data_IF_703812426919
#
_entry.id   IF_703812426919
#
_cell.length_a   1.000
_cell.length_b   1.000
_cell.length_c   1.000
_cell.angle_alpha   90.00
_cell.angle_beta   90.00
_cell.angle_gamma   90.00
#
_symmetry.space_group_name_H-M   'P 1'
#
loop_
_entity.id
_entity.type
_entity.pdbx_description
1 polymer ?
#
# COMPACT_ATOMS: atom_id res chain seq x y z
N UNK A 1 -108.25 -40.70 -4.99
CA UNK A 1 -107.15 -40.55 -3.61
C UNK A 1 -105.63 -40.87 -4.12
N UNK A 2 -105.52 -40.98 -5.45
CA UNK A 2 -104.06 -41.48 -5.68
C UNK A 2 -102.92 -40.20 -5.76
N UNK A 3 -103.47 -39.13 -6.42
CA UNK A 3 -103.00 -37.88 -7.05
C UNK A 3 -101.80 -37.03 -5.65
N UNK A 4 -102.63 -37.89 -4.63
CA UNK A 4 -101.75 -36.86 -3.13
C UNK A 4 -100.21 -37.60 -3.15
N UNK A 5 -100.11 -38.86 -3.25
CA UNK A 5 -99.77 -39.91 -2.66
C UNK A 5 -98.05 -40.15 -3.55
N UNK A 6 -98.68 -39.64 -5.27
CA UNK A 6 -97.65 -39.87 -6.43
C UNK A 6 -96.92 -38.26 -6.31
N UNK A 7 -97.71 -36.75 -5.76
CA UNK A 7 -97.13 -35.95 -5.85
C UNK A 7 -95.80 -35.78 -4.58
N UNK A 8 -96.30 -36.58 -3.37
CA UNK A 8 -95.34 -36.30 -2.00
C UNK A 8 -94.28 -37.43 -2.58
N UNK A 9 -94.42 -38.39 -3.18
CA UNK A 9 -93.16 -39.33 -3.67
C UNK A 9 -92.39 -38.57 -4.70
N UNK A 10 -92.60 -38.01 -5.62
CA UNK A 10 -91.92 -36.84 -6.64
C UNK A 10 -91.35 -35.59 -5.28
N UNK A 11 -91.94 -35.39 -4.47
CA UNK A 11 -90.85 -34.33 -3.95
C UNK A 11 -90.22 -34.74 -3.04
N UNK A 12 -90.47 -36.21 -2.55
CA UNK A 12 -89.43 -36.49 -1.87
C UNK A 12 -88.29 -37.38 -2.82
N UNK A 13 -88.19 -37.74 -3.43
CA UNK A 13 -87.36 -38.02 -4.94
C UNK A 13 -86.72 -37.07 -4.83
N UNK A 14 -87.05 -36.19 -5.60
CA UNK A 14 -86.59 -34.55 -5.98
C UNK A 14 -85.90 -33.71 -4.66
N UNK A 15 -86.15 -33.95 -3.51
CA UNK A 15 -85.30 -33.93 -2.17
C UNK A 15 -84.12 -34.54 -2.33
N UNK A 16 -84.34 -35.80 -2.31
CA UNK A 16 -83.11 -37.19 -2.45
C UNK A 16 -82.24 -36.75 -3.07
N UNK A 17 -82.39 -36.57 -4.67
CA UNK A 17 -81.66 -35.93 -5.95
C UNK A 17 -80.97 -34.66 -5.50
N UNK A 18 -81.64 -33.40 -4.56
CA UNK A 18 -80.85 -32.54 -4.55
C UNK A 18 -80.31 -32.44 -3.44
N UNK A 19 -79.86 -33.26 -2.26
CA UNK A 19 -79.25 -33.56 -1.28
C UNK A 19 -78.25 -34.59 -1.89
N UNK A 20 -78.03 -34.74 -2.75
CA UNK A 20 -77.24 -35.87 -3.38
C UNK A 20 -76.21 -35.56 -4.39
N UNK A 21 -77.13 -34.53 -5.49
CA UNK A 21 -76.49 -33.52 -6.38
C UNK A 21 -74.99 -32.55 -5.24
N UNK A 22 -76.00 -32.12 -3.65
CA UNK A 22 -74.97 -31.40 -2.88
C UNK A 22 -74.17 -32.00 -2.17
N UNK A 23 -74.38 -32.71 -1.65
CA UNK A 23 -72.72 -33.92 -1.31
C UNK A 23 -72.27 -33.96 -2.76
N UNK A 24 -72.50 -34.73 -3.53
CA UNK A 24 -71.73 -34.87 -4.58
C UNK A 24 -70.62 -33.49 -5.50
N UNK A 25 -71.60 -32.13 -5.55
CA UNK A 25 -70.31 -31.19 -5.65
C UNK A 25 -69.85 -30.72 -4.74
N UNK A 26 -70.19 -31.11 -3.26
CA UNK A 26 -69.42 -30.98 -2.09
C UNK A 26 -67.97 -31.62 -2.07
N UNK A 27 -68.17 -32.87 -2.24
CA UNK A 27 -66.91 -34.20 -2.79
C UNK A 27 -66.13 -33.05 -3.68
N UNK A 28 -67.03 -33.34 -4.85
CA UNK A 28 -66.12 -32.87 -6.37
C UNK A 28 -64.74 -31.39 -5.56
N UNK A 29 -65.64 -30.79 -5.58
CA UNK A 29 -65.05 -29.19 -4.60
C UNK A 29 -63.45 -29.40 -3.63
N UNK A 30 -64.01 -30.90 -2.75
CA UNK A 30 -63.36 -30.69 -1.66
C UNK A 30 -61.82 -31.55 -2.69
N UNK A 31 -62.31 -32.11 -3.37
CA UNK A 31 -61.09 -33.51 -4.06
C UNK A 31 -60.82 -32.35 -4.53
N UNK A 32 -60.95 -31.61 -5.87
CA UNK A 32 -60.13 -30.01 -6.41
C UNK A 32 -59.72 -29.77 -5.37
N UNK A 33 -59.89 -28.71 -4.47
CA UNK A 33 -58.84 -28.27 -3.36
C UNK A 33 -58.02 -29.09 -3.16
N UNK A 34 -58.18 -30.32 -2.46
CA UNK A 34 -57.20 -31.39 -2.26
C UNK A 34 -55.92 -31.46 -2.93
N UNK A 35 -56.13 -31.74 -4.74
CA UNK A 35 -55.52 -31.72 -5.78
C UNK A 35 -54.83 -30.85 -5.65
N UNK A 36 -55.43 -29.04 -5.65
CA UNK A 36 -54.73 -27.93 -5.98
C UNK A 36 -53.68 -28.05 -5.06
N UNK A 37 -54.24 -27.98 -3.70
CA UNK A 37 -53.28 -27.53 -2.51
C UNK A 37 -51.67 -28.89 -2.80
N UNK A 38 -52.13 -30.25 -3.19
CA UNK A 38 -51.17 -30.70 -3.18
C UNK A 38 -50.18 -30.72 -4.27
N UNK A 39 -50.88 -30.06 -5.69
CA UNK A 39 -50.36 -29.15 -6.46
C UNK A 39 -49.23 -27.97 -6.18
N UNK A 40 -49.64 -27.21 -5.50
CA UNK A 40 -49.01 -26.43 -5.34
C UNK A 40 -47.88 -26.61 -3.96
N UNK A 41 -47.97 -27.51 -3.10
CA UNK A 41 -47.18 -27.89 -2.05
C UNK A 41 -45.83 -28.39 -2.95
N UNK A 42 -45.67 -29.15 -4.11
CA UNK A 42 -45.38 -30.32 -4.72
C UNK A 42 -44.35 -29.18 -5.39
N UNK A 43 -44.82 -28.05 -6.21
CA UNK A 43 -43.91 -27.01 -6.59
C UNK A 43 -43.21 -26.66 -5.93
N UNK A 44 -43.72 -25.96 -4.54
CA UNK A 44 -43.23 -25.00 -3.37
C UNK A 44 -41.86 -25.80 -3.43
N UNK A 45 -42.41 -27.18 -2.80
CA UNK A 45 -40.95 -28.10 -2.34
C UNK A 45 -40.03 -28.70 -3.73
N UNK A 46 -40.51 -28.29 -4.70
CA UNK A 46 -39.58 -28.55 -5.75
C UNK A 46 -38.39 -27.36 -6.37
N UNK A 47 -39.62 -25.85 -5.65
CA UNK A 47 -38.60 -24.42 -6.01
C UNK A 47 -37.57 -24.98 -4.74
N UNK A 48 -37.98 -25.05 -3.72
CA UNK A 48 -37.08 -25.34 -2.27
C UNK A 48 -35.92 -26.41 -2.82
N UNK A 49 -36.62 -27.06 -3.05
CA UNK A 49 -35.40 -28.27 -3.29
C UNK A 49 -34.34 -28.00 -4.38
N UNK A 50 -34.42 -27.36 -5.78
CA UNK A 50 -33.86 -26.86 -6.82
C UNK A 50 -32.87 -25.73 -6.17
N UNK A 51 -33.15 -24.47 -5.15
CA UNK A 51 -32.95 -23.71 -4.82
C UNK A 51 -31.65 -24.07 -3.38
N UNK A 52 -32.00 -24.92 -2.65
CA UNK A 52 -31.16 -25.84 -2.22
C UNK A 52 -30.00 -26.66 -3.02
N UNK A 53 -30.44 -26.80 -3.89
CA UNK A 53 -29.03 -27.63 -4.51
C UNK A 53 -28.39 -26.85 -5.66
N UNK A 54 -28.88 -25.89 -6.15
CA UNK A 54 -27.99 -24.44 -6.05
C UNK A 54 -27.39 -23.67 -5.92
N UNK A 55 -27.40 -23.68 -4.35
CA UNK A 55 -26.41 -23.11 -3.48
C UNK A 55 -25.74 -24.34 -2.69
N UNK A 56 -26.07 -25.39 -3.19
CA UNK A 56 -25.48 -26.29 -2.17
C UNK A 56 -23.76 -26.79 -3.42
N UNK A 57 -24.07 -26.48 -4.34
CA UNK A 57 -22.83 -26.69 -5.60
C UNK A 57 -22.02 -25.09 -5.76
N UNK A 58 -22.74 -23.94 -5.57
CA UNK A 58 -21.82 -23.00 -5.25
C UNK A 58 -21.03 -22.98 -4.03
N UNK A 59 -21.59 -23.52 -2.47
CA UNK A 59 -20.56 -24.10 -1.45
C UNK A 59 -19.77 -25.08 -1.99
N UNK A 60 -19.94 -25.99 -2.20
CA UNK A 60 -19.10 -26.92 -3.02
C UNK A 60 -17.92 -26.17 -3.48
N UNK A 61 -18.39 -25.20 -4.83
CA UNK A 61 -17.60 -24.82 -6.11
C UNK A 61 -16.80 -23.25 -4.86
N UNK A 62 -16.88 -23.11 -4.13
CA UNK A 62 -16.33 -21.78 -3.50
C UNK A 62 -15.77 -22.96 -2.31
N UNK A 63 -15.87 -23.50 -1.47
CA UNK A 63 -15.06 -24.29 -1.08
C UNK A 63 -13.64 -25.41 -1.75
N UNK A 64 -14.01 -25.68 -2.99
CA UNK A 64 -12.93 -25.92 -3.50
C UNK A 64 -11.95 -24.48 -3.88
N UNK A 65 -12.43 -23.56 -4.60
CA UNK A 65 -11.86 -22.21 -4.70
C UNK A 65 -11.10 -22.22 -3.51
N UNK A 66 -11.80 -22.10 -2.40
CA UNK A 66 -10.64 -21.61 -1.01
C UNK A 66 -9.59 -22.66 -0.97
N UNK A 67 -9.90 -23.73 -1.07
CA UNK A 67 -9.21 -25.34 -1.10
C UNK A 67 -7.75 -24.85 -1.54
N UNK A 68 -8.32 -24.53 -3.10
CA UNK A 68 -6.81 -24.10 -3.98
C UNK A 68 -5.93 -23.23 -3.72
N UNK A 69 -6.59 -21.83 -3.04
CA UNK A 69 -6.69 -20.62 -2.94
C UNK A 69 -5.42 -21.22 -1.63
N UNK A 70 -5.87 -21.91 -0.70
CA UNK A 70 -5.18 -22.28 0.73
C UNK A 70 -3.74 -23.15 0.34
N UNK A 71 -3.95 -23.84 -0.91
CA UNK A 71 -2.81 -24.64 -1.52
C UNK A 71 -1.65 -23.76 -1.63
N UNK A 72 -2.17 -23.02 -2.88
CA UNK A 72 -1.17 -21.83 -3.81
C UNK A 72 -0.66 -21.26 -2.51
N UNK A 73 -1.04 -20.37 -1.22
CA UNK A 73 -1.04 -19.30 -0.55
C UNK A 73 0.51 -20.44 0.53
N UNK A 74 0.20 -21.61 0.81
CA UNK A 74 1.01 -22.87 1.24
C UNK A 74 2.33 -22.94 0.30
N UNK A 75 2.18 -23.26 -0.69
CA UNK A 75 3.34 -23.26 -1.70
C UNK A 75 4.23 -21.86 -1.84
N UNK A 76 3.46 -20.96 -1.46
CA UNK A 76 3.63 -19.61 -1.84
C UNK A 76 5.05 -19.24 -0.78
N UNK A 77 4.60 -19.70 0.82
CA UNK A 77 4.86 -19.33 2.13
C UNK A 77 6.22 -20.43 2.33
N UNK A 78 5.91 -21.64 1.57
CA UNK A 78 7.31 -22.77 1.46
C UNK A 78 8.56 -22.17 1.14
N UNK A 79 7.41 -21.98 -0.46
CA UNK A 79 8.87 -21.19 -1.50
C UNK A 79 9.29 -19.81 -0.59
N UNK A 80 8.48 -19.02 0.32
CA UNK A 80 9.56 -18.21 0.59
C UNK A 80 10.47 -18.39 1.81
N UNK A 81 9.96 -19.24 2.46
CA UNK A 81 10.58 -19.97 3.66
C UNK A 81 11.79 -20.70 2.85
N UNK A 82 12.03 -21.41 1.82
CA UNK A 82 13.15 -21.83 1.07
C UNK A 82 14.03 -20.81 0.45
N UNK A 83 13.75 -19.70 -0.26
CA UNK A 83 14.29 -18.35 -0.05
C UNK A 83 15.08 -17.54 1.09
N UNK A 84 13.99 -18.02 2.24
CA UNK A 84 14.71 -16.86 3.42
C UNK A 84 15.90 -17.70 3.66
N UNK A 85 15.64 -19.13 3.98
CA UNK A 85 16.84 -20.05 4.66
C UNK A 85 17.94 -20.28 3.45
N UNK A 86 17.97 -20.22 1.77
CA UNK A 86 18.78 -20.23 1.23
C UNK A 86 19.98 -18.65 1.26
N UNK A 87 19.04 -17.36 1.60
CA UNK A 87 19.10 -16.12 1.70
C UNK A 87 20.33 -16.34 3.54
N UNK A 88 19.83 -16.65 4.32
CA UNK A 88 20.15 -16.85 5.53
C UNK A 88 21.59 -17.74 5.07
N UNK A 89 22.08 -18.83 4.79
CA UNK A 89 22.83 -19.61 4.48
C UNK A 89 23.97 -19.37 3.43
N UNK A 90 23.44 -17.91 2.02
CA UNK A 90 24.32 -17.10 1.42
C UNK A 90 25.04 -16.20 2.38
N UNK A 91 24.27 -15.50 3.31
CA UNK A 91 24.80 -14.50 4.29
C UNK A 91 25.81 -15.37 5.36
N UNK A 92 25.49 -16.43 5.67
CA UNK A 92 26.51 -17.18 6.63
C UNK A 92 27.59 -17.26 5.74
N UNK A 93 27.43 -18.01 4.53
CA UNK A 93 28.80 -18.15 3.90
C UNK A 93 29.67 -16.96 3.66
N UNK A 94 28.91 -15.67 3.17
CA UNK A 94 29.50 -14.40 3.02
C UNK A 94 30.32 -13.84 4.25
N UNK A 95 29.84 -14.45 5.29
CA UNK A 95 30.07 -14.01 6.75
C UNK A 95 31.90 -14.64 6.63
N UNK A 96 31.44 -15.80 6.92
CA UNK A 96 32.67 -17.44 7.00
C UNK A 96 33.58 -16.73 5.67
N UNK A 97 33.95 -16.49 4.79
CA UNK A 97 34.62 -16.18 4.15
C UNK A 97 35.05 -14.84 4.68
N UNK A 98 34.50 -13.31 4.80
CA UNK A 98 34.87 -12.57 5.41
C UNK A 98 35.43 -13.00 6.54
N UNK A 99 35.05 -13.53 7.61
CA UNK A 99 35.98 -13.77 8.58
C UNK A 99 37.38 -14.60 8.15
N UNK A 100 37.01 -15.74 7.80
CA UNK A 100 38.68 -15.89 7.19
C UNK A 100 39.66 -14.96 6.50
N UNK A 101 39.08 -14.08 5.72
CA UNK A 101 40.02 -13.32 4.73
C UNK A 101 40.30 -12.14 6.07
N UNK A 102 39.80 -11.98 6.97
CA UNK A 102 39.57 -11.14 8.31
C UNK A 102 40.52 -11.94 9.71
N UNK A 103 40.85 -12.86 9.59
CA UNK A 103 41.10 -13.47 10.49
C UNK A 103 43.17 -13.35 10.28
N UNK A 104 43.67 -12.77 9.72
CA UNK A 104 44.79 -12.35 9.70
C UNK A 104 45.62 -11.99 10.68
N UNK A 105 47.12 -11.46 10.94
CA UNK A 105 47.29 -11.09 12.65
C UNK A 105 47.42 -9.02 11.92
N UNK A 106 46.77 -8.28 11.41
CA UNK A 106 46.92 -7.16 11.05
C UNK A 106 45.98 -6.13 11.69
N UNK A 107 45.83 -5.64 12.77
CA UNK A 107 45.31 -4.55 13.25
C UNK A 107 45.30 -2.98 12.78
N UNK A 108 45.78 -3.15 11.84
CA UNK A 108 45.57 -1.89 10.63
C UNK A 108 44.80 -1.73 9.30
N UNK A 109 44.57 -3.04 9.09
CA UNK A 109 43.80 -3.54 7.93
C UNK A 109 42.12 -3.70 8.46
N UNK A 110 41.86 -3.50 10.16
CA UNK A 110 40.26 -3.28 10.20
C UNK A 110 39.68 -1.89 9.80
N UNK A 111 40.86 -1.17 10.55
CA UNK A 111 40.36 0.76 9.85
C UNK A 111 39.66 0.67 8.18
N UNK A 112 40.74 0.32 7.67
CA UNK A 112 40.39 0.55 5.73
C UNK A 112 39.11 -0.04 5.53
N UNK A 113 38.78 -0.97 6.64
CA UNK A 113 37.39 -1.66 5.71
C UNK A 113 36.02 -1.71 6.79
N UNK A 114 35.95 -0.52 7.56
CA UNK A 114 34.86 0.02 8.27
C UNK A 114 34.05 0.87 7.54
N UNK A 115 35.02 1.70 7.33
CA UNK A 115 34.58 3.13 6.75
C UNK A 115 33.88 2.63 5.65
N UNK A 116 34.18 1.84 4.83
CA UNK A 116 32.95 1.03 3.38
C UNK A 116 31.67 1.24 4.31
N UNK A 117 31.52 -0.01 5.29
CA UNK A 117 30.36 -0.37 6.11
C UNK A 117 29.45 0.89 6.23
N UNK A 118 30.29 2.01 6.69
CA UNK A 118 29.50 3.30 7.57
C UNK A 118 28.78 4.31 5.87
N UNK A 119 29.54 4.47 5.15
CA UNK A 119 29.34 4.83 3.60
C UNK A 119 27.75 3.76 3.74
N UNK A 120 27.92 2.62 3.45
CA UNK A 120 27.00 1.45 2.80
C UNK A 120 25.98 1.76 3.84
N UNK A 121 25.69 1.64 5.24
CA UNK A 121 24.99 2.40 5.76
C UNK A 121 24.32 4.11 6.00
N UNK A 122 25.06 4.58 5.87
CA UNK A 122 24.65 6.01 6.03
C UNK A 122 23.82 6.43 4.65
N UNK A 123 24.81 6.24 3.38
CA UNK A 123 24.11 6.81 2.17
C UNK A 123 23.19 6.03 1.34
N UNK A 124 23.10 4.78 1.96
CA UNK A 124 22.46 3.46 1.07
C UNK A 124 21.52 2.87 1.79
N UNK A 125 21.31 3.16 3.31
CA UNK A 125 20.67 2.07 4.29
C UNK A 125 20.76 0.69 4.13
N UNK A 126 22.04 0.52 3.78
CA UNK A 126 22.47 -1.32 3.80
C UNK A 126 22.77 -1.65 5.47
N UNK A 127 21.98 -2.23 6.01
CA UNK A 127 21.40 -2.24 6.97
C UNK A 127 22.30 -4.01 7.61
N UNK A 128 22.36 -5.00 6.97
CA UNK A 128 22.92 -6.05 7.02
C UNK A 128 24.55 -6.04 7.32
N UNK A 129 24.93 -5.15 6.45
CA UNK A 129 26.66 -4.98 6.37
C UNK A 129 27.17 -4.52 7.66
N UNK A 130 26.12 -3.08 8.24
CA UNK A 130 26.58 -2.64 9.15
C UNK A 130 26.23 -3.31 10.43
N UNK A 131 25.43 -4.43 10.61
CA UNK A 131 24.60 -4.67 12.08
C UNK A 131 25.82 -5.34 12.86
N UNK A 132 26.75 -6.42 11.93
CA UNK A 132 27.71 -7.05 12.80
C UNK A 132 28.94 -6.28 13.33
N UNK A 133 29.41 -5.72 12.22
CA UNK A 133 30.50 -4.85 12.65
C UNK A 133 30.63 -3.51 13.42
N UNK A 134 29.75 -3.41 13.30
CA UNK A 134 28.79 -1.43 14.55
C UNK A 134 29.03 -2.44 15.58
N UNK A 135 28.91 -3.56 16.16
CA UNK A 135 28.96 -3.99 17.57
C UNK A 135 30.26 -4.51 17.87
N UNK A 136 31.27 -4.93 17.09
CA UNK A 136 32.17 -5.30 16.91
C UNK A 136 33.42 -4.30 17.34
N UNK A 137 33.29 -3.04 16.80
CA UNK A 137 33.91 -1.46 16.78
C UNK A 137 33.42 -0.90 18.18
N UNK A 138 32.19 -0.83 18.54
CA UNK A 138 31.55 -0.20 19.70
C UNK A 138 32.53 -1.07 21.24
N UNK A 139 32.74 -2.52 21.03
CA UNK A 139 33.43 -3.11 22.22
C UNK A 139 35.09 -2.73 21.79
N UNK A 140 35.87 -2.66 20.58
CA UNK A 140 37.28 -2.33 20.10
C UNK A 140 37.68 -0.85 20.60
N UNK A 141 37.08 -0.04 20.63
CA UNK A 141 37.28 1.63 20.04
C UNK A 141 36.98 2.53 21.18
N UNK A 142 37.56 3.48 22.46
CA UNK A 142 37.29 4.59 23.02
C UNK A 142 37.10 5.52 22.69
N UNK A 143 35.95 6.41 22.22
CA UNK A 143 35.30 7.36 21.33
C UNK A 143 36.04 8.80 21.37
N UNK A 144 37.76 8.51 21.46
CA UNK A 144 38.40 9.79 21.58
C UNK A 144 38.87 10.92 20.25
N UNK A 145 38.80 9.58 19.21
CA UNK A 145 39.23 10.28 18.05
C UNK A 145 38.00 10.56 17.62
N UNK A 146 37.70 11.08 16.58
CA UNK A 146 36.56 12.01 15.39
C UNK A 146 36.34 10.52 14.36
N UNK A 147 36.64 9.61 13.89
CA UNK A 147 36.48 8.34 13.45
C UNK A 147 35.89 7.61 14.35
N UNK A 148 36.30 7.27 16.00
CA UNK A 148 35.35 6.63 16.94
C UNK A 148 34.63 7.23 17.27
N UNK A 149 34.34 8.20 17.23
CA UNK A 149 32.77 9.62 17.31
C UNK A 149 31.66 8.85 16.08
N UNK A 150 32.35 8.81 14.69
CA UNK A 150 31.43 8.55 13.83
C UNK A 150 31.26 7.38 13.63
N UNK A 151 31.79 6.22 14.36
CA UNK A 151 31.69 4.78 14.78
C UNK A 151 30.49 4.84 15.74
N UNK A 152 30.33 5.52 16.71
CA UNK A 152 29.61 5.50 17.97
C UNK A 152 28.58 6.08 17.54
N UNK A 153 28.33 7.21 16.50
CA UNK A 153 27.20 7.58 15.91
C UNK A 153 26.09 6.68 15.03
N UNK A 154 26.96 5.98 14.84
CA UNK A 154 26.18 4.78 13.23
C UNK A 154 25.50 3.93 14.38
N UNK A 155 26.40 3.33 15.35
CA UNK A 155 26.14 2.42 16.07
C UNK A 155 25.42 2.58 17.09
N UNK A 156 25.15 4.18 17.55
CA UNK A 156 23.80 4.45 18.38
C UNK A 156 22.52 4.55 17.31
N UNK A 157 22.64 4.98 16.05
CA UNK A 157 21.77 5.02 15.37
C UNK A 157 21.00 3.99 15.13
N UNK A 158 21.89 2.74 14.56
CA UNK A 158 21.30 1.94 14.13
C UNK A 158 21.05 0.86 15.21
N UNK A 159 21.30 0.90 16.90
CA UNK A 159 20.79 0.14 17.88
C UNK A 159 19.33 1.19 18.61
N UNK A 160 19.19 2.10 17.71
CA UNK A 160 17.87 2.98 17.64
C UNK A 160 17.11 2.17 17.05
N UNK A 161 17.17 2.32 15.99
CA UNK A 161 16.01 1.77 14.19
C UNK A 161 15.41 0.19 14.75
N UNK A 162 16.62 -0.51 14.99
CA UNK A 162 16.69 -1.83 15.73
C UNK A 162 15.63 -1.86 16.91
N UNK A 163 15.54 -0.79 18.05
CA UNK A 163 14.64 -1.09 18.97
C UNK A 163 13.26 -1.00 18.50
N UNK A 164 13.05 -0.43 16.96
CA UNK A 164 11.52 0.14 16.65
C UNK A 164 10.87 1.56 17.49
N UNK A 165 11.28 1.99 18.18
CA UNK A 165 11.30 3.23 19.13
C UNK A 165 10.70 4.37 18.24
N UNK A 166 10.00 4.73 18.24
CA UNK A 166 9.45 5.99 17.81
C UNK A 166 9.29 7.42 18.53
N UNK A 167 9.63 8.36 18.00
CA UNK A 167 9.17 9.60 18.75
C UNK A 167 7.60 10.22 18.55
N UNK A 168 7.06 9.85 20.01
CA UNK A 168 5.72 10.01 19.88
C UNK A 168 5.10 11.57 19.93
N UNK A 169 4.02 11.67 19.51
CA UNK A 169 3.57 12.95 20.43
C UNK A 169 3.30 13.26 21.53
N UNK A 170 4.12 14.36 21.95
CA UNK A 170 4.27 14.66 22.99
C UNK A 170 5.51 14.40 23.47
N UNK A 171 6.59 13.83 23.54
CA UNK A 171 7.80 13.75 23.47
C UNK A 171 8.75 15.22 23.57
N UNK A 172 8.84 15.74 24.79
CA UNK A 172 9.81 16.48 25.00
C UNK A 172 11.17 17.17 24.43
N UNK A 173 11.60 15.79 23.55
CA UNK A 173 12.98 15.93 22.78
C UNK A 173 13.25 14.47 22.27
N UNK A 174 14.00 14.83 21.06
CA UNK A 174 15.16 13.66 21.18
C UNK A 174 15.29 12.46 21.92
N UNK A 175 14.92 11.32 21.53
CA UNK A 175 15.19 10.73 22.92
C UNK A 175 16.70 10.46 22.86
N UNK A 176 17.08 9.46 24.25
CA UNK A 176 18.35 9.84 24.70
C UNK A 176 19.18 8.85 23.67
N UNK A 177 19.16 7.98 23.03
CA UNK A 177 20.03 7.28 22.31
C UNK A 177 19.92 7.69 20.92
N UNK A 178 19.25 8.69 20.17
CA UNK A 178 19.13 9.72 19.06
C UNK A 178 20.31 11.13 19.63
N UNK A 179 20.29 11.32 20.63
CA UNK A 179 20.63 12.31 21.06
C UNK A 179 22.27 11.82 21.65
N UNK A 180 22.83 10.74 21.85
CA UNK A 180 23.64 10.16 21.91
C UNK A 180 24.86 9.84 20.41
N UNK A 181 23.71 9.94 19.19
CA UNK A 181 24.20 9.36 17.81
C UNK A 181 25.00 10.89 18.03
N UNK A 182 23.56 11.74 17.98
CA UNK A 182 23.96 13.05 17.09
C UNK A 182 25.14 14.17 17.83
N UNK A 183 25.55 14.32 19.13
CA UNK A 183 26.72 14.19 19.80
C UNK A 183 28.26 13.57 19.01
N UNK A 184 27.70 12.50 18.90
CA UNK A 184 28.97 11.35 18.21
C UNK A 184 29.30 12.14 16.96
N UNK A 185 27.89 12.07 16.11
CA UNK A 185 28.65 12.66 14.60
C UNK A 185 28.84 14.17 14.87
N UNK A 186 28.27 15.15 15.74
CA UNK A 186 28.94 16.58 15.78
C UNK A 186 30.15 16.46 15.79
N UNK A 187 30.57 15.67 17.07
CA UNK A 187 31.98 15.80 17.56
C UNK A 187 32.71 14.95 16.33
N UNK A 188 32.30 14.13 15.31
CA UNK A 188 32.91 13.80 14.01
C UNK A 188 33.24 14.77 12.94
N UNK A 189 32.36 15.96 13.03
CA UNK A 189 32.68 16.79 12.44
C UNK A 189 33.60 17.54 12.49
N UNK A 190 34.71 17.46 13.44
CA UNK A 190 36.17 18.17 13.65
C UNK A 190 36.66 17.53 12.64
N UNK A 191 37.05 16.04 11.71
CA UNK A 191 37.75 16.02 10.98
C UNK A 191 37.43 16.18 9.60
N UNK A 192 37.96 17.09 8.66
CA UNK A 192 37.54 17.09 7.13
C UNK A 192 37.42 16.01 6.33
N UNK A 193 38.25 14.66 6.07
CA UNK A 193 38.03 13.57 5.82
C UNK A 193 36.21 12.91 6.20
N UNK A 194 35.93 13.25 7.02
CA UNK A 194 34.68 12.74 7.59
C UNK A 194 33.30 13.09 7.76
N UNK A 195 33.57 14.81 7.61
CA UNK A 195 32.58 15.71 7.55
C UNK A 195 31.45 15.03 6.80
N UNK A 196 31.39 14.69 5.52
CA UNK A 196 30.39 14.55 5.05
C UNK A 196 29.51 12.84 5.33
N UNK A 197 29.90 12.42 5.86
CA UNK A 197 29.18 10.89 6.51
C UNK A 197 28.39 11.93 7.45
N UNK A 198 29.47 12.24 8.53
CA UNK A 198 29.28 12.77 9.56
C UNK A 198 27.75 13.80 9.72
N UNK A 199 27.50 14.51 8.59
CA UNK A 199 26.47 15.13 8.04
C UNK A 199 25.83 14.70 7.55
N UNK A 200 25.59 13.21 7.18
CA UNK A 200 24.81 12.31 6.64
C UNK A 200 24.31 11.34 8.00
N UNK A 201 25.21 11.59 8.74
CA UNK A 201 24.06 10.68 9.94
C UNK A 201 23.46 11.77 10.95
N UNK A 202 23.82 13.04 10.98
CA UNK A 202 23.09 14.11 11.26
C UNK A 202 21.78 14.46 10.21
N UNK A 203 21.75 14.57 9.34
CA UNK A 203 20.87 14.71 8.09
C UNK A 203 19.71 13.88 8.76
N UNK A 204 19.96 12.63 8.26
CA UNK A 204 19.28 11.40 9.06
C UNK A 204 18.12 11.42 10.26
N UNK A 205 18.92 11.92 11.05
CA UNK A 205 18.33 11.90 12.47
C UNK A 205 17.18 13.36 12.36
N UNK A 206 18.01 14.17 11.85
CA UNK A 206 16.45 15.57 11.54
C UNK A 206 15.34 14.93 10.71
N UNK A 207 15.81 13.68 9.80
CA UNK A 207 14.59 13.09 8.74
C UNK A 207 13.88 12.57 9.70
N UNK A 208 14.19 11.56 10.56
CA UNK A 208 13.61 10.39 11.71
C UNK A 208 12.58 11.77 12.43
N UNK A 209 13.14 12.77 13.02
CA UNK A 209 12.71 13.45 13.95
C UNK A 209 11.21 14.37 12.86
N UNK A 210 11.77 14.33 11.21
CA UNK A 210 10.69 15.41 10.90
C UNK A 210 9.37 14.27 10.65
N UNK A 211 10.01 12.96 9.72
CA UNK A 211 8.84 11.96 9.93
C UNK A 211 8.16 11.56 11.15
N UNK A 212 8.47 11.99 12.29
CA UNK A 212 7.83 10.99 13.61
C UNK A 212 6.15 11.58 13.57
N UNK A 213 5.35 11.17 14.30
CA UNK A 213 4.00 11.37 14.67
C UNK A 213 4.32 12.74 15.53
N UNK A 214 5.26 13.44 16.20
CA UNK A 214 5.76 14.31 16.69
C UNK A 214 5.85 15.50 15.77
N UNK A 215 6.26 15.72 14.83
CA UNK A 215 6.48 16.75 13.78
C UNK A 215 5.68 16.71 12.31
N UNK A 216 5.48 15.22 12.12
CA UNK A 216 4.21 15.29 11.12
C UNK A 216 4.98 15.86 9.65
N UNK A 217 6.07 16.35 9.20
CA UNK A 217 7.13 16.80 8.40
C UNK A 217 6.60 18.43 8.66
N UNK A 218 6.21 19.08 9.75
CA UNK A 218 6.44 20.07 9.89
C UNK A 218 7.02 20.98 9.25
N UNK A 219 6.89 22.01 8.53
CA UNK A 219 8.11 22.92 7.78
C UNK A 219 9.51 22.92 8.60
N UNK A 220 9.31 23.51 9.45
CA UNK A 220 10.71 24.16 9.93
C UNK A 220 11.68 22.83 10.12
N UNK A 221 11.15 21.39 10.39
CA UNK A 221 11.61 20.20 10.42
C UNK A 221 12.42 19.98 8.90
N UNK A 222 11.47 19.82 7.90
CA UNK A 222 12.03 19.73 6.64
C UNK A 222 13.02 20.55 5.87
N UNK A 223 12.96 21.96 6.42
CA UNK A 223 13.90 23.06 6.54
C UNK A 223 15.26 22.26 6.77
N UNK A 224 15.01 21.76 7.91
CA UNK A 224 16.43 21.72 8.93
C UNK A 224 17.09 20.13 7.97
N UNK A 225 15.98 19.22 7.45
CA UNK A 225 16.48 18.20 6.73
C UNK A 225 17.38 19.04 5.29
N UNK A 226 16.56 19.57 4.78
CA UNK A 226 16.59 20.21 3.32
C UNK A 226 18.30 20.96 3.60
N UNK A 227 18.71 21.54 4.54
CA UNK A 227 19.45 22.37 5.11
C UNK A 227 21.04 21.64 5.70
N UNK A 228 20.63 20.76 6.10
CA UNK A 228 21.24 19.27 6.38
C UNK A 228 21.95 18.54 5.37
N UNK A 229 20.78 18.00 4.18
CA UNK A 229 21.29 17.61 2.81
C UNK A 229 22.36 18.40 2.09
N UNK A 230 22.06 19.81 2.27
CA UNK A 230 22.63 20.41 1.18
C UNK A 230 24.04 20.73 1.95
N UNK A 231 24.57 20.58 3.16
CA UNK A 231 25.52 20.68 3.80
C UNK A 231 26.54 19.31 3.39
N UNK A 232 26.34 18.31 2.95
CA UNK A 232 26.86 17.08 2.37
C UNK A 232 27.46 16.83 1.65
N UNK A 233 26.84 17.89 0.52
CA UNK A 233 27.68 17.87 -0.92
C UNK A 233 26.39 18.26 -1.72
N UNK A 234 27.36 18.33 -3.05
CA UNK A 234 26.28 18.57 -4.21
C UNK A 234 25.57 17.72 -4.53
N UNK A 235 23.93 17.95 -5.43
CA UNK A 235 23.28 17.17 -6.09
C UNK A 235 24.03 15.48 -6.52
N UNK A 236 25.00 15.96 -7.22
CA UNK A 236 25.81 14.66 -7.87
C UNK A 236 26.61 13.88 -6.55
N UNK A 237 26.93 14.34 -5.59
CA UNK A 237 27.95 13.82 -4.07
C UNK A 237 26.89 12.68 -3.52
N UNK A 238 25.32 13.39 -3.80
CA UNK A 238 24.57 12.49 -2.91
C UNK A 238 24.58 11.08 -2.86
N UNK A 239 24.22 10.39 -1.98
CA UNK A 239 23.72 8.74 -1.92
C UNK A 239 22.24 9.07 -1.94
N UNK A 240 21.82 7.62 -2.04
CA UNK A 240 19.92 6.99 -2.36
C UNK A 240 19.44 7.83 -0.93
N UNK A 241 19.94 8.01 -0.09
CA UNK A 241 19.28 7.82 1.59
C UNK A 241 19.17 9.28 1.72
N UNK A 242 19.69 10.21 1.46
CA UNK A 242 19.78 11.81 1.53
C UNK A 242 19.02 12.30 0.94
N UNK A 243 19.02 12.09 -0.88
CA UNK A 243 18.22 12.70 -1.85
C UNK A 243 16.48 12.00 -1.50
N UNK A 244 16.32 10.44 -0.85
CA UNK A 244 15.45 10.30 -0.53
C UNK A 244 14.63 11.47 0.65
N UNK A 245 15.36 11.19 1.62
CA UNK A 245 14.96 11.94 2.69
C UNK A 245 14.55 13.49 2.45
N UNK A 246 15.17 14.20 1.69
CA UNK A 246 14.45 15.41 1.01
C UNK A 246 13.47 15.43 -0.47
N UNK A 247 13.46 14.33 -0.57
CA UNK A 247 12.38 14.31 -2.19
C UNK A 247 10.98 14.30 -1.13
N UNK A 248 11.20 13.66 0.17
CA UNK A 248 10.18 13.03 1.25
C UNK A 248 9.88 14.72 1.91
N UNK A 249 10.44 15.38 2.57
CA UNK A 249 10.10 16.65 3.22
C UNK A 249 9.86 17.39 1.96
N UNK A 250 10.40 17.71 0.73
CA UNK A 250 9.53 18.02 -0.46
C UNK A 250 8.36 17.85 -0.92
N UNK A 251 8.15 16.40 -0.93
CA UNK A 251 6.39 16.11 -1.51
C UNK A 251 6.17 16.73 -0.69
N UNK A 252 5.85 16.69 1.13
CA UNK A 252 4.96 16.82 1.73
C UNK A 252 4.92 18.66 2.24
N UNK A 253 5.78 18.98 1.39
CA UNK A 253 5.75 20.57 1.90
C UNK A 253 5.33 21.12 0.46
N UNK A 254 4.29 20.15 -0.78
CA UNK A 254 4.25 21.00 -1.75
C UNK A 254 4.70 21.08 -2.52
N UNK A 255 6.18 20.77 -2.61
CA UNK A 255 7.47 21.19 -3.51
C UNK A 255 7.72 20.74 -4.27
N UNK A 256 6.65 19.80 -5.75
CA UNK A 256 6.68 19.21 -6.13
C UNK A 256 7.75 18.39 -7.23
N UNK A 257 8.29 20.20 -7.88
CA UNK A 257 9.65 19.67 -8.38
C UNK A 257 10.88 19.40 -7.65
N UNK A 258 10.91 19.95 -7.03
CA UNK A 258 12.27 19.55 -6.16
C UNK A 258 11.91 18.15 -5.67
N UNK A 259 10.99 17.67 -5.22
CA UNK A 259 10.58 16.40 -5.11
C UNK A 259 10.86 15.51 -6.34
N UNK A 260 9.83 16.30 -7.55
CA UNK A 260 10.54 14.91 -8.52
C UNK A 260 11.86 14.63 -9.17
N UNK A 261 12.53 15.93 -9.07
CA UNK A 261 13.83 15.97 -9.02
C UNK A 261 14.65 14.76 -8.30
N UNK A 262 14.34 15.02 -6.70
CA UNK A 262 15.29 14.02 -5.59
C UNK A 262 14.85 12.67 -5.40
N UNK A 263 13.27 12.54 -5.96
CA UNK A 263 13.53 11.24 -6.34
C UNK A 263 13.82 10.47 -6.99
N UNK A 264 14.14 10.79 -8.70
CA UNK A 264 14.52 10.52 -10.07
C UNK A 264 16.02 10.29 -9.71
N UNK A 265 17.01 11.43 -9.44
CA UNK A 265 18.02 11.20 -8.43
C UNK A 265 18.37 10.25 -8.13
N UNK A 266 17.75 9.95 -6.80
CA UNK A 266 18.09 8.94 -5.58
C UNK A 266 17.56 7.52 -6.33
N UNK A 267 17.00 7.34 -6.90
CA UNK A 267 16.75 6.48 -7.96
C UNK A 267 17.76 5.85 -8.96
N UNK A 268 18.32 6.93 -9.99
CA UNK A 268 19.17 6.85 -10.46
C UNK A 268 20.36 6.30 -9.87
N UNK A 269 20.85 6.36 -8.59
CA UNK A 269 21.75 6.38 -7.43
C UNK A 269 21.65 4.35 -7.34
N UNK A 270 20.72 4.11 -7.92
CA UNK A 270 20.83 2.50 -7.87
C UNK A 270 21.20 1.98 -8.97
N UNK A 271 21.99 1.15 -8.47
CA UNK A 271 22.60 0.46 -9.67
C UNK A 271 21.05 -1.01 -9.70
N UNK A 272 20.49 -0.82 -10.61
CA UNK A 272 19.34 -1.81 -10.63
C UNK A 272 19.50 -3.25 -11.81
N UNK A 273 20.72 -3.07 -12.04
CA UNK A 273 20.91 -3.92 -13.16
C UNK A 273 22.04 -4.97 -12.11
N UNK A 274 22.62 -4.58 -10.66
CA UNK A 274 24.02 -5.50 -10.07
C UNK A 274 23.49 -6.47 -9.77
N UNK A 275 24.22 -7.63 -9.81
CA UNK A 275 24.11 -8.85 -9.36
C UNK A 275 24.26 -8.79 -7.73
N UNK A 276 24.25 -7.83 -7.04
CA UNK A 276 24.55 -7.97 -5.63
C UNK A 276 23.21 -8.36 -5.22
N UNK A 277 22.62 -9.44 -4.04
CA UNK A 277 21.11 -8.96 -4.05
C UNK A 277 21.30 -7.96 -3.00
N UNK A 278 20.28 -6.80 -3.19
CA UNK A 278 19.96 -6.04 -2.63
C UNK A 278 19.61 -5.85 -0.54
N UNK A 279 20.21 -5.35 0.00
CA UNK A 279 19.39 -5.06 1.25
C UNK A 279 18.12 -4.70 1.40
N UNK A 280 17.28 -5.91 2.35
CA UNK A 280 16.20 -5.87 2.41
C UNK A 280 15.93 -3.86 2.87
N UNK A 281 16.63 -3.35 3.34
CA UNK A 281 16.61 -1.95 4.30
C UNK A 281 16.52 -0.89 2.73
N UNK A 282 17.37 -0.95 1.85
CA UNK A 282 18.09 -0.91 0.87
C UNK A 282 16.94 -0.56 -0.12
N UNK A 283 16.36 -1.80 0.12
CA UNK A 283 14.88 -2.14 -0.85
C UNK A 283 13.61 -1.21 -0.57
N UNK A 284 13.26 -1.14 0.87
CA UNK A 284 12.84 -0.24 1.51
C UNK A 284 12.79 1.01 1.07
N UNK A 285 14.02 1.51 0.94
CA UNK A 285 13.87 2.82 0.90
C UNK A 285 13.72 2.88 -1.13
N UNK A 286 14.08 2.30 -2.04
CA UNK A 286 13.75 2.12 -3.21
C UNK A 286 12.53 1.68 -3.20
N UNK A 287 11.76 1.10 -2.52
CA UNK A 287 10.63 1.25 -2.51
C UNK A 287 9.44 2.17 -2.61
N UNK A 288 9.82 2.85 -1.39
CA UNK A 288 9.36 4.11 -1.03
C UNK A 288 9.41 5.05 -1.62
N UNK A 289 10.99 5.65 -2.25
CA UNK A 289 11.21 6.12 -3.70
C UNK A 289 10.39 5.98 -4.64
N UNK A 290 10.30 4.54 -4.85
CA UNK A 290 8.98 4.48 -6.63
C UNK A 290 7.94 5.01 -6.01
N UNK A 291 7.24 4.74 -4.79
CA UNK A 291 6.06 5.15 -4.39
C UNK A 291 5.52 6.29 -4.49
N UNK A 292 6.98 7.34 -4.05
CA UNK A 292 7.13 8.83 -4.06
C UNK A 292 6.90 9.49 -5.24
N UNK A 293 7.93 9.06 -5.96
CA UNK A 293 8.00 9.29 -7.52
C UNK A 293 6.87 8.97 -8.06
N UNK A 294 6.04 8.47 -7.88
CA UNK A 294 4.79 7.91 -9.13
C UNK A 294 4.04 8.83 -8.44
N UNK A 295 3.84 9.14 -7.05
CA UNK A 295 2.68 10.08 -6.59
C UNK A 295 2.89 11.52 -6.84
N UNK A 296 4.47 11.87 -6.90
CA UNK A 296 4.73 13.39 -7.08
C UNK A 296 4.38 13.20 -8.65
N UNK A 297 4.89 12.61 -9.94
CA UNK A 297 4.51 12.40 -10.95
C UNK A 297 3.14 12.78 -11.52
N UNK A 298 1.84 12.54 -10.92
CA UNK A 298 0.41 12.41 -10.76
C UNK A 298 0.15 14.22 -10.53
N UNK A 299 0.90 14.45 -9.74
CA UNK A 299 0.64 16.06 -9.38
C UNK A 299 1.37 16.90 -10.15
N UNK A 300 2.71 16.53 -10.84
CA UNK A 300 3.44 17.39 -11.80
C UNK A 300 2.40 17.25 -12.96
N UNK A 301 1.41 16.60 -13.61
CA UNK A 301 0.66 16.40 -14.59
C UNK A 301 -0.20 18.01 -15.34
N UNK A 302 -0.20 19.59 -14.14
CA UNK A 302 -0.89 20.35 -13.88
C UNK A 302 0.36 21.43 -14.26
N UNK A 303 2.15 21.18 -13.87
CA UNK A 303 2.63 21.92 -13.68
C UNK A 303 3.17 22.01 -15.68
N UNK A 304 3.57 23.30 -15.99
CA UNK A 304 3.73 24.37 -16.84
C UNK A 304 5.40 23.37 -17.35
N UNK A 305 5.49 23.14 -18.79
CA UNK A 305 7.04 22.20 -19.00
C UNK A 305 7.92 23.40 -19.18
N UNK A 306 9.14 22.64 -18.28
CA UNK A 306 10.16 23.41 -18.09
C UNK A 306 11.28 22.74 -18.08
N UNK A 307 12.70 23.05 -18.64
CA UNK A 307 13.93 22.40 -18.42
C UNK A 307 14.14 21.27 -17.40
N UNK A 308 13.78 21.66 -16.28
CA UNK A 308 14.49 20.90 -14.89
C UNK A 308 12.86 19.83 -14.74
N UNK A 309 11.76 19.85 -15.06
CA UNK A 309 10.41 19.02 -14.97
C UNK A 309 10.90 18.08 -16.19
N UNK A 310 11.27 18.36 -17.43
CA UNK A 310 11.30 17.50 -18.50
C UNK A 310 12.55 16.57 -18.13
N UNK A 311 13.72 17.21 -17.95
CA UNK A 311 14.92 16.31 -16.90
C UNK A 311 14.27 15.55 -16.10
N UNK A 312 14.09 15.32 -15.42
CA UNK A 312 13.24 15.02 -14.08
C UNK A 312 12.59 13.76 -14.50
N UNK A 313 11.73 14.01 -15.48
CA UNK A 313 10.77 13.16 -16.50
C UNK A 313 11.83 12.20 -17.36
N UNK A 314 12.71 12.96 -17.89
CA UNK A 314 13.30 11.60 -18.55
C UNK A 314 14.29 10.86 -17.82
N UNK A 315 14.58 11.07 -16.25
CA UNK A 315 15.72 10.35 -15.41
C UNK A 315 14.30 9.71 -14.80
N UNK A 316 12.93 9.49 -14.42
CA UNK A 316 12.20 9.17 -14.32
C UNK A 316 11.94 7.47 -15.39
N UNK A 317 11.46 8.12 -16.81
CA UNK A 317 11.89 7.34 -17.28
C UNK A 317 12.68 6.06 -17.14
N UNK A 318 13.72 6.36 -17.36
CA UNK A 318 14.91 5.54 -17.50
C UNK A 318 14.65 5.14 -16.20
N UNK A 319 14.37 5.05 -14.90
CA UNK A 319 14.42 4.30 -13.52
C UNK A 319 13.15 3.64 -13.62
N UNK A 320 12.04 4.04 -13.80
CA UNK A 320 11.06 3.15 -13.77
C UNK A 320 10.75 1.99 -15.02
N UNK A 321 11.13 2.67 -16.56
CA UNK A 321 11.22 1.97 -17.69
C UNK A 321 10.00 2.32 -18.56
N UNK A 322 10.51 2.36 -19.64
CA UNK A 322 8.74 2.56 -20.46
C UNK A 322 7.74 1.56 -20.42
N UNK A 323 6.94 2.17 -20.11
CA UNK A 323 5.56 1.09 -19.43
C UNK A 323 5.19 0.61 -20.93
N UNK A 324 4.58 -0.71 -20.93
CA UNK A 324 4.10 -1.45 -22.05
C UNK A 324 2.66 -0.76 -21.87
N UNK A 325 2.34 -0.17 -22.95
CA UNK A 325 0.64 0.62 -23.58
C UNK A 325 -0.27 0.00 -22.71
N UNK A 326 -0.73 0.93 -22.06
CA UNK A 326 -2.26 0.80 -21.45
C UNK A 326 -2.27 2.55 -22.12
N UNK A 327 -3.66 2.35 -22.44
CA UNK A 327 -4.21 3.48 -23.34
C UNK A 327 -4.68 4.79 -22.07
N UNK A 328 -3.69 5.90 -22.41
CA UNK A 328 -3.39 7.05 -21.48
C UNK A 328 -2.04 8.03 -21.66
N UNK A 329 -2.34 8.87 -21.21
CA UNK A 329 -1.44 10.08 -21.24
C UNK A 329 -0.10 9.36 -20.96
N UNK A 330 1.30 9.85 -21.64
CA UNK A 330 2.56 8.97 -21.87
C UNK A 330 2.69 9.29 -19.99
N UNK A 331 2.53 10.32 -19.61
CA UNK A 331 3.12 10.88 -18.21
C UNK A 331 2.12 9.84 -16.80
N UNK A 332 0.95 9.44 -17.10
CA UNK A 332 0.35 8.41 -16.17
C UNK A 332 0.82 7.12 -16.63
N UNK A 333 1.28 7.00 -18.09
CA UNK A 333 2.02 5.45 -18.09
C UNK A 333 3.09 5.18 -17.09
N UNK A 334 4.04 6.12 -17.18
CA UNK A 334 5.08 6.40 -16.84
C UNK A 334 4.88 6.13 -15.00
N UNK A 335 3.70 6.83 -14.92
CA UNK A 335 3.40 7.11 -13.56
C UNK A 335 3.16 5.30 -12.88
N UNK A 336 2.17 5.04 -13.27
CA UNK A 336 1.85 3.56 -13.60
C UNK A 336 3.34 2.34 -13.24
N UNK A 337 4.05 2.96 -13.90
CA UNK A 337 5.42 1.94 -14.42
C UNK A 337 5.89 1.75 -12.77
N UNK A 338 6.29 2.99 -12.14
CA UNK A 338 7.02 3.60 -11.31
C UNK A 338 6.19 3.14 -10.24
N UNK A 339 5.03 3.09 -9.93
CA UNK A 339 4.02 2.27 -8.63
C UNK A 339 4.17 0.96 -8.83
N UNK A 340 4.13 0.40 -10.02
CA UNK A 340 4.09 -1.15 -10.17
C UNK A 340 5.52 -1.47 -9.52
N UNK A 341 6.40 -0.97 -10.34
CA UNK A 341 8.07 -1.14 -9.70
C UNK A 341 8.00 -0.85 -7.76
N UNK A 342 7.56 -0.27 -7.21
CA UNK A 342 6.92 0.04 -5.82
C UNK A 342 6.20 -1.31 -4.80
N UNK A 343 5.34 -1.57 -6.13
CA UNK A 343 4.13 -2.91 -5.55
C UNK A 343 5.05 -4.07 -5.89
N UNK A 344 5.52 -4.17 -6.41
CA UNK A 344 6.72 -5.25 -7.38
C UNK A 344 7.82 -5.77 -5.56
N UNK A 345 8.43 -4.38 -5.75
CA UNK A 345 9.64 -4.52 -4.64
C UNK A 345 8.90 -4.59 -3.30
N UNK A 346 8.23 -4.59 -2.74
CA UNK A 346 6.68 -4.36 -1.86
C UNK A 346 6.73 -6.32 -1.74
N UNK A 347 6.47 -6.57 -2.62
CA UNK A 347 6.12 -8.18 -2.69
C UNK A 347 7.50 -9.18 -2.48
N UNK A 348 8.71 -8.71 -3.29
CA UNK A 348 9.80 -9.00 -2.95
C UNK A 348 10.44 -9.23 -1.90
N UNK A 349 10.28 -7.88 -1.10
CA UNK A 349 10.28 -7.92 0.71
C UNK A 349 9.34 -8.78 1.77
N UNK A 350 8.74 -9.77 0.94
CA UNK A 350 7.48 -10.38 1.50
C UNK A 350 6.14 -9.54 2.94
N UNK A 351 6.23 -8.22 1.71
CA UNK A 351 4.98 -7.44 2.83
C UNK A 351 3.62 -7.80 2.60
N UNK A 352 3.15 -7.93 3.37
CA UNK A 352 1.34 -8.25 3.05
C UNK A 352 0.50 -7.62 1.94
N UNK A 353 0.02 -8.27 1.10
CA UNK A 353 -0.89 -7.16 0.22
C UNK A 353 -1.54 -6.10 1.05
N UNK A 354 -1.93 -5.70 2.31
CA UNK A 354 -2.39 -5.03 2.70
C UNK A 354 -1.30 -3.52 3.05
N UNK A 355 -0.02 -4.06 2.74
CA UNK A 355 0.84 -2.91 3.02
C UNK A 355 1.25 -2.66 1.33
N UNK A 356 0.86 -2.87 0.45
CA UNK A 356 0.71 -2.40 -0.76
C UNK A 356 -0.68 -1.49 -1.19
N UNK A 357 -1.38 -1.16 -0.61
CA UNK A 357 -2.62 -0.47 -0.42
C UNK A 357 -2.34 1.02 -1.07
N UNK A 358 -1.04 1.69 -0.65
CA UNK A 358 -0.90 3.33 -0.73
C UNK A 358 -0.40 3.27 -2.46
N UNK A 359 0.23 2.07 -2.82
CA UNK A 359 1.04 2.36 -4.23
C UNK A 359 -0.56 1.81 -5.19
N UNK A 360 -1.17 0.68 -5.15
CA UNK A 360 -1.98 0.20 -5.66
C UNK A 360 -2.90 1.09 -5.76
N UNK A 361 -3.68 2.04 -4.52
CA UNK A 361 -4.31 3.00 -4.36
C UNK A 361 -4.07 4.30 -5.51
N UNK A 362 -2.73 4.80 -5.79
CA UNK A 362 -2.53 5.89 -6.31
C UNK A 362 -2.35 5.59 -7.51
N UNK A 363 -2.10 4.25 -8.46
CA UNK A 363 -2.74 3.94 -9.56
C UNK A 363 -3.62 3.99 -9.49
N UNK A 364 -5.04 3.56 -8.84
CA UNK A 364 -6.43 3.84 -8.89
C UNK A 364 -6.58 5.48 -10.04
N UNK A 365 -6.08 6.59 -9.28
CA UNK A 365 -6.12 7.62 -9.71
C UNK A 365 -5.32 7.96 -10.61
N UNK A 366 -4.52 6.97 -11.21
CA UNK A 366 -3.86 7.34 -12.76
C UNK A 366 -4.82 7.29 -13.57
N UNK A 367 -5.79 6.37 -13.15
CA UNK A 367 -6.77 5.93 -14.13
C UNK A 367 -7.81 6.79 -14.38
N UNK A 368 -7.98 7.53 -12.95
CA UNK A 368 -9.18 8.46 -13.24
C UNK A 368 -8.85 9.99 -13.77
N UNK A 369 -7.39 10.15 -13.62
CA UNK A 369 -7.14 11.48 -14.21
C UNK A 369 -6.61 11.42 -15.55
N UNK A 370 -6.51 10.07 -16.48
CA UNK A 370 -6.84 9.81 -17.45
C UNK A 370 -7.74 10.17 -18.21
N UNK A 371 -9.35 10.11 -17.00
CA UNK A 371 -10.51 10.02 -17.97
C UNK A 371 -11.06 8.51 -18.06
N UNK A 372 -9.62 7.68 -17.82
CA UNK A 372 -10.56 6.03 -18.45
C UNK A 372 -10.77 5.12 -16.81
N UNK A 373 -12.14 5.71 -16.85
CA UNK A 373 -13.18 5.48 -15.81
C UNK A 373 -13.86 3.79 -15.86
N UNK A 374 -12.71 3.00 -16.79
CA UNK A 374 -13.51 1.09 -17.02
C UNK A 374 -12.26 0.53 -16.31
N UNK A 375 -10.99 1.46 -16.43
CA UNK A 375 -9.36 1.26 -16.19
C UNK A 375 -9.47 1.08 -14.13
N UNK A 376 -10.24 2.42 -14.19
CA UNK A 376 -10.04 2.66 -12.80
C UNK A 376 -11.40 1.55 -12.15
N UNK A 377 -12.40 1.50 -12.38
CA UNK A 377 -13.30 0.54 -11.96
C UNK A 377 -12.52 -0.81 -11.73
N UNK A 378 -11.95 -1.54 -12.82
CA UNK A 378 -11.23 -2.88 -12.90
C UNK A 378 -9.84 -3.09 -11.76
N UNK A 379 -9.42 -1.42 -11.59
CA UNK A 379 -8.32 -1.69 -11.16
C UNK A 379 -9.04 -1.84 -8.92
N UNK A 380 -9.67 -1.23 -9.21
CA UNK A 380 -10.11 -1.08 -8.01
C UNK A 380 -10.85 -2.18 -7.11
N UNK A 381 -11.36 -2.70 -8.33
CA UNK A 381 -12.03 -4.48 -7.94
C UNK A 381 -11.18 -5.12 -7.11
N UNK A 382 -9.84 -5.03 -8.62
CA UNK A 382 -8.82 -5.93 -7.59
C UNK A 382 -8.28 -5.73 -6.63
N UNK A 383 -7.97 -4.19 -6.17
CA UNK A 383 -7.48 -4.17 -4.48
C UNK A 383 -8.25 -4.84 -3.96
N UNK A 384 -9.70 -4.08 -4.10
CA UNK A 384 -10.59 -4.76 -2.77
C UNK A 384 -10.27 -6.18 -2.47
N UNK A 385 -10.32 -6.78 -3.77
CA UNK A 385 -9.77 -8.38 -3.17
C UNK A 385 -8.85 -9.00 -2.11
N UNK A 386 -7.70 -7.61 -1.80
CA UNK A 386 -6.93 -7.73 -0.94
C UNK A 386 -7.34 -6.71 0.17
N UNK A 387 -8.70 -6.13 0.93
CA UNK A 387 -8.66 -5.46 1.58
C UNK A 387 -9.33 -3.98 1.45
N UNK A 388 -10.30 -3.99 2.28
CA UNK A 388 -11.19 -2.19 2.13
C UNK A 388 -9.71 -1.55 2.27
N UNK A 389 -9.95 -0.33 1.85
CA UNK A 389 -9.06 0.96 1.85
C UNK A 389 -9.67 2.07 1.37
N UNK A 390 -9.45 3.50 1.90
CA UNK A 390 -10.21 4.23 2.03
C UNK A 390 -10.55 5.30 0.19
N UNK A 391 -9.37 5.39 0.20
CA UNK A 391 -9.06 5.88 -1.09
C UNK A 391 -9.06 4.83 -1.99
N UNK A 392 -9.40 3.29 -2.43
CA UNK A 392 -9.75 2.78 -3.12
C UNK A 392 -11.19 2.52 -3.47
N UNK A 393 -11.98 2.42 -2.09
CA UNK A 393 -13.48 2.48 -2.07
C UNK A 393 -13.90 4.03 -3.28
N UNK A 394 -12.87 4.91 -2.48
CA UNK A 394 -13.33 6.48 -3.22
C UNK A 394 -13.15 6.37 -4.92
N UNK A 395 -11.94 5.64 -5.10
CA UNK A 395 -11.61 5.38 -6.87
C UNK A 395 -12.95 4.34 -7.42
N UNK A 396 -13.45 3.65 -6.24
CA UNK A 396 -14.30 2.49 -7.15
C UNK A 396 -15.55 3.13 -7.02
N UNK A 397 -16.03 4.15 -6.24
CA UNK A 397 -17.33 4.83 -6.25
C UNK A 397 -17.20 5.87 -7.24
N UNK A 398 -16.48 6.64 -7.57
CA UNK A 398 -16.59 7.61 -8.80
C UNK A 398 -16.49 6.56 -9.83
N UNK A 399 -15.65 5.65 -10.06
CA UNK A 399 -15.46 4.72 -11.60
C UNK A 399 -17.23 4.33 -12.02
N UNK A 400 -17.56 3.87 -11.01
CA UNK A 400 -18.83 2.87 -11.17
C UNK A 400 -19.53 3.69 -11.49
N UNK A 401 -20.07 5.42 -11.19
CA UNK A 401 -20.66 6.20 -11.29
C UNK A 401 -20.43 6.36 -12.73
N UNK A 402 -19.39 6.83 -12.78
CA UNK A 402 -18.92 7.37 -14.50
C UNK A 402 -18.98 6.06 -15.20
N UNK A 403 -18.91 4.89 -15.39
CA UNK A 403 -19.58 3.51 -16.08
C UNK A 403 -21.30 3.02 -15.76
N UNK A 404 -21.57 3.82 -14.91
CA UNK A 404 -23.12 3.46 -14.64
C UNK A 404 -23.27 2.15 -13.72
N UNK A 405 -22.56 2.13 -13.38
CA UNK A 405 -23.03 0.67 -12.35
C UNK A 405 -23.75 1.35 -11.38
N UNK A 406 -24.72 1.33 -10.84
CA UNK A 406 -25.36 1.83 -9.61
C UNK A 406 -25.03 1.06 -8.42
N UNK A 407 -25.44 -0.67 -8.60
CA UNK A 407 -24.89 -1.62 -7.70
C UNK A 407 -23.63 -1.32 -6.73
N UNK A 408 -22.57 -1.11 -7.55
CA UNK A 408 -21.29 -1.04 -6.90
C UNK A 408 -21.08 0.51 -6.02
N UNK A 409 -21.70 1.48 -7.13
CA UNK A 409 -21.50 2.51 -6.56
C UNK A 409 -21.96 2.90 -5.61
N UNK A 410 -23.35 2.34 -4.86
CA UNK A 410 -23.73 2.72 -3.50
C UNK A 410 -23.56 1.81 -2.68
N UNK A 411 -22.59 0.58 -2.90
CA UNK A 411 -21.85 -0.48 -2.15
C UNK A 411 -20.36 0.57 -1.60
N UNK A 412 -19.67 1.34 -2.88
CA UNK A 412 -18.27 2.00 -2.47
C UNK A 412 -18.93 2.88 -1.65
N UNK A 413 -19.54 3.72 -2.23
CA UNK A 413 -20.01 4.80 -1.26
C UNK A 413 -20.10 4.21 0.43
N UNK A 414 -20.94 3.54 0.74
CA UNK A 414 -21.33 3.01 1.68
C UNK A 414 -19.85 2.51 2.70
N UNK A 415 -19.19 2.00 2.07
CA UNK A 415 -17.97 1.78 2.60
C UNK A 415 -16.92 2.88 2.48
N UNK A 416 -16.89 4.12 2.08
CA UNK A 416 -16.31 5.08 2.24
C UNK A 416 -17.00 5.76 3.70
N UNK A 417 -18.39 5.57 4.11
CA UNK A 417 -18.95 6.32 5.22
C UNK A 417 -18.18 5.18 6.85
N UNK A 418 -17.67 4.31 5.92
CA UNK A 418 -16.70 2.82 7.34
C UNK A 418 -15.16 3.77 7.70
N UNK A 419 -15.07 4.85 7.11
CA UNK A 419 -13.53 5.58 7.31
C UNK A 419 -13.56 6.95 7.83
N UNK A 420 -13.24 6.87 8.67
CA UNK A 420 -12.83 8.63 9.30
C UNK A 420 -12.73 9.46 8.07
N UNK A 421 -13.03 10.71 8.46
CA UNK A 421 -13.59 11.77 7.52
C UNK A 421 -12.07 12.77 7.58
N UNK A 422 -11.51 12.40 8.10
CA UNK A 422 -10.12 13.32 8.70
C UNK A 422 -8.51 12.35 7.60
N UNK A 423 -9.69 10.43 7.42
CA UNK A 423 -8.46 9.66 6.45
C UNK A 423 -8.56 10.13 4.65
N UNK A 424 -9.48 11.03 4.74
CA UNK A 424 -9.63 11.89 3.34
C UNK A 424 -8.93 13.57 3.05
N UNK A 425 -7.45 13.30 2.85
CA UNK A 425 -7.09 14.88 2.80
C UNK A 425 -7.04 15.45 1.78
N UNK A 426 -8.15 15.76 1.41
CA UNK A 426 -8.82 16.96 0.54
C UNK A 426 -7.82 17.36 0.08
N UNK A 427 -6.78 18.13 0.32
CA UNK A 427 -5.84 19.05 -0.83
C UNK A 427 -5.13 17.51 -1.47
N UNK A 428 -4.51 16.37 -0.68
CA UNK A 428 -3.72 15.70 -1.28
C UNK A 428 -4.62 14.97 -2.27
N UNK A 429 -5.73 14.47 -2.26
CA UNK A 429 -7.19 14.26 -3.61
C UNK A 429 -6.91 15.39 -4.16
N UNK A 430 -7.28 16.73 -4.36
CA UNK A 430 -7.37 17.87 -4.90
C UNK A 430 -5.86 17.49 -5.83
N UNK A 431 -4.86 17.45 -5.77
CA UNK A 431 -3.65 17.19 -5.98
C UNK A 431 -3.70 15.86 -7.31
N UNK A 432 -4.74 14.98 -6.95
CA UNK A 432 -4.38 13.58 -7.46
C UNK A 432 -5.33 13.63 -8.90
N UNK A 433 -6.61 14.37 -8.65
CA UNK A 433 -7.20 14.27 -9.73
C UNK A 433 -7.29 15.26 -10.40
N UNK A 434 -8.30 15.45 -10.94
CA UNK A 434 -9.11 16.38 -11.96
C UNK A 434 -9.55 17.27 -11.82
N UNK A 435 -10.20 18.53 -11.38
CA UNK A 435 -11.24 19.12 -11.08
C UNK A 435 -12.45 18.81 -11.17
N UNK A 436 -12.90 18.44 -12.01
CA UNK A 436 -14.61 17.49 -12.12
C UNK A 436 -14.62 16.16 -11.71
N UNK A 437 -13.78 15.52 -11.42
CA UNK A 437 -13.30 14.23 -10.80
C UNK A 437 -13.15 14.30 -9.53
N UNK A 438 -12.17 15.32 -9.55
CA UNK A 438 -11.90 16.01 -7.82
C UNK A 438 -13.72 16.45 -6.88
N UNK A 439 -14.64 17.20 -7.80
CA UNK A 439 -15.85 17.31 -7.58
C UNK A 439 -16.39 16.34 -6.91
N UNK A 440 -16.73 15.29 -8.10
CA UNK A 440 -17.39 13.68 -8.01
C UNK A 440 -16.75 13.21 -6.63
N UNK A 441 -16.11 13.35 -6.94
CA UNK A 441 -15.49 12.44 -5.19
C UNK A 441 -15.40 13.20 -4.04
N UNK A 442 -15.27 14.31 -4.23
CA UNK A 442 -15.91 15.47 -2.24
C UNK A 442 -17.62 15.12 -2.23
N UNK A 443 -18.27 15.22 -3.53
CA UNK A 443 -20.10 15.42 -3.50
C UNK A 443 -19.89 13.88 -2.93
N UNK A 444 -19.39 12.38 -2.95
CA UNK A 444 -19.30 11.00 -2.53
C UNK A 444 -19.02 11.59 -1.34
N UNK A 445 -17.80 11.91 -0.59
CA UNK A 445 -17.20 12.16 0.77
C UNK A 445 -18.24 13.14 1.70
N UNK A 446 -18.50 14.16 1.16
CA UNK A 446 -19.73 15.00 1.89
C UNK A 446 -20.75 14.69 1.65
N UNK A 447 -21.19 13.54 0.80
CA UNK A 447 -22.76 12.81 1.15
C UNK A 447 -22.78 11.87 2.31
N UNK A 448 -21.60 10.96 2.50
CA UNK A 448 -21.36 10.03 3.63
C UNK A 448 -20.78 10.57 4.98
N UNK A 449 -20.57 11.97 5.12
CA UNK A 449 -19.70 12.14 6.47
C UNK A 449 -20.09 14.37 6.63
N UNK A 450 -21.22 14.16 6.09
CA UNK A 450 -21.41 15.64 6.19
C UNK A 450 -20.26 16.93 5.39
N UNK A 451 -20.78 17.74 4.98
CA UNK A 451 -20.11 18.94 5.03
C UNK A 451 -18.65 19.22 5.48
N UNK A 452 -17.56 18.91 4.58
CA UNK A 452 -16.28 18.63 5.20
C UNK A 452 -15.74 19.92 4.40
N UNK A 453 -15.43 21.11 6.04
CA UNK A 453 -14.96 22.25 5.15
C UNK A 453 -13.17 21.96 4.81
N UNK A 454 -13.08 21.57 3.36
CA UNK A 454 -11.77 21.21 2.86
C UNK A 454 -10.95 22.63 2.42
N UNK A 455 -10.66 23.42 3.19
CA UNK A 455 -9.26 24.08 3.18
C UNK A 455 -8.37 23.84 2.85
N UNK A 456 -7.34 24.00 1.65
CA UNK A 456 -6.33 23.96 1.22
C UNK A 456 -5.55 25.23 0.82
N UNK A 457 -5.00 25.38 2.50
CA UNK A 457 -3.63 26.70 2.77
C UNK A 457 -2.87 26.17 1.81
#
# INVERSE_FOLDING_TARGET
MSDSADRQLIDLVSREQRGLRQILIAGITTLVVVVMMSAGLGVYYYVVANDLSVKSERLTADSDRLERHAFTMRRDIDQQNNRVAAQEAAIRRAYDEMRQMYAGPAGGQARDNVLPVIVAYLERGRHSLADERLIEIQSANPSSTAEGALLKGAADLLAWERSGAQIRKGDAGVPKTLKSAQDSFSAALTDPALRSLAQTGLAWISFIDASSPRSSYAVANCQAVDAMVGQIGSDDELGLQPLYWRAQCNRKLGRTREALSDYSLALNRVDLDSDDTPDPAEQTIQMNAFHGLGTVLITTADLPADAGVDSARALAERVCGAGTVDQGSQLMMLTRACLDKAIALRVALGQTENQQSGSAENKGFTYLRDGDFEGAFEHAARVEKTGLFAWNELVRAVSAEKVGDETVAREARRNVSLFSPEGFNACELQALMTPEVFESAQDIISSEHGDIEVACN
#
